data_IF_981517537989
#
_entry.id   IF_981517537989
#
_cell.length_a   1.000
_cell.length_b   1.000
_cell.length_c   1.000
_cell.angle_alpha   90.00
_cell.angle_beta   90.00
_cell.angle_gamma   90.00
#
_symmetry.space_group_name_H-M   'P 1'
#
loop_
_entity.id
_entity.type
_entity.pdbx_description
1 polymer ?
#
# COMPACT_ATOMS: atom_id res chain seq x y z
N UNK A 1 -4.91 -28.97 -7.78
CA UNK A 1 -5.91 -27.74 -7.62
C UNK A 1 -6.19 -27.46 -6.23
N UNK A 2 -6.31 -26.63 -5.59
CA UNK A 2 -6.28 -26.83 -3.89
C UNK A 2 -8.02 -26.90 -3.93
N UNK A 3 -8.08 -27.83 -2.81
CA UNK A 3 -9.20 -28.09 -2.55
C UNK A 3 -10.16 -26.84 -1.66
N UNK A 4 -11.38 -26.75 -1.67
CA UNK A 4 -12.15 -25.64 -0.62
C UNK A 4 -12.10 -25.40 0.36
N UNK A 5 -12.21 -26.26 0.75
CA UNK A 5 -11.55 -26.39 2.70
C UNK A 5 -10.60 -26.19 3.24
N UNK A 6 -9.40 -25.91 2.06
CA UNK A 6 -7.97 -25.85 2.62
C UNK A 6 -8.23 -24.20 3.26
N UNK A 7 -7.61 -24.29 4.28
CA UNK A 7 -6.96 -23.27 5.37
C UNK A 7 -5.67 -23.01 5.53
N UNK A 8 -5.71 -21.55 5.41
CA UNK A 8 -4.47 -21.45 5.64
C UNK A 8 -4.19 -20.11 7.17
N UNK A 9 -3.53 -20.52 7.88
CA UNK A 9 -3.57 -20.14 9.13
C UNK A 9 -5.43 -19.78 9.32
N UNK A 10 -5.43 -18.66 9.72
CA UNK A 10 -7.45 -18.37 9.87
C UNK A 10 -8.20 -18.93 9.03
N UNK A 11 -7.71 -18.30 7.65
CA UNK A 11 -8.34 -18.10 6.60
C UNK A 11 -8.66 -19.05 5.33
N UNK A 12 -9.92 -19.19 4.89
CA UNK A 12 -9.44 -20.15 3.37
C UNK A 12 -8.24 -19.54 2.63
N UNK A 13 -7.76 -20.94 2.20
CA UNK A 13 -6.78 -20.39 1.04
C UNK A 13 -7.08 -19.85 0.01
N UNK A 14 -8.18 -20.01 -0.85
CA UNK A 14 -8.78 -19.38 -1.75
C UNK A 14 -8.84 -18.07 -1.37
N UNK A 15 -9.38 -17.39 -0.03
CA UNK A 15 -9.75 -16.39 -0.02
C UNK A 15 -8.14 -14.98 0.59
N UNK A 16 -7.12 -15.50 0.78
CA UNK A 16 -5.95 -15.31 0.77
C UNK A 16 -5.06 -15.15 -0.71
N UNK A 17 -5.62 -15.92 -1.39
CA UNK A 17 -5.05 -15.73 -3.10
C UNK A 17 -6.01 -15.03 -3.68
N UNK A 18 -7.05 -14.83 -3.32
CA UNK A 18 -8.10 -13.70 -4.00
C UNK A 18 -7.30 -12.19 -4.13
N UNK A 19 -6.60 -11.85 -2.92
CA UNK A 19 -6.06 -10.74 -2.41
C UNK A 19 -4.87 -10.87 -3.86
N UNK A 20 -3.99 -11.88 -3.78
CA UNK A 20 -2.87 -11.79 -4.96
C UNK A 20 -3.10 -11.95 -5.94
N UNK A 21 -4.20 -12.06 -6.31
CA UNK A 21 -4.98 -12.31 -7.58
C UNK A 21 -5.37 -10.90 -8.26
N UNK A 22 -6.32 -10.66 -7.33
CA UNK A 22 -6.76 -8.92 -7.56
C UNK A 22 -5.59 -8.23 -7.69
N UNK A 23 -4.42 -8.42 -6.66
CA UNK A 23 -3.42 -7.30 -6.72
C UNK A 23 -2.63 -7.32 -8.35
N UNK A 24 -2.38 -8.72 -8.68
CA UNK A 24 -2.10 -9.17 -10.14
C UNK A 24 -2.61 -8.56 -11.16
N UNK A 25 -3.35 -8.25 -11.38
CA UNK A 25 -4.74 -8.08 -12.57
C UNK A 25 -4.76 -6.46 -12.15
N UNK A 26 -4.56 -5.87 -11.17
CA UNK A 26 -4.61 -4.32 -11.14
C UNK A 26 -3.19 -3.97 -11.51
N UNK A 27 -1.67 -4.86 -10.87
CA UNK A 27 -0.56 -4.10 -11.34
C UNK A 27 -0.54 -4.69 -12.87
N UNK A 28 -1.03 -5.60 -13.54
CA UNK A 28 -1.52 -5.45 -15.37
C UNK A 28 -1.81 -5.20 -15.77
N UNK A 29 -3.34 -4.89 -15.30
CA UNK A 29 -4.11 -3.59 -15.93
C UNK A 29 -3.08 -2.11 -16.04
N UNK A 30 -2.59 -1.62 -15.08
CA UNK A 30 -2.01 -0.48 -15.12
C UNK A 30 -0.73 -0.37 -15.90
N UNK A 31 0.32 -1.37 -16.23
CA UNK A 31 0.87 -1.88 -16.98
C UNK A 31 0.61 -1.46 -18.28
N UNK A 32 -0.48 -1.92 -18.62
CA UNK A 32 -1.09 -2.17 -20.01
C UNK A 32 -2.17 -0.67 -20.32
N UNK A 33 -1.69 0.29 -19.65
CA UNK A 33 -2.09 1.74 -19.63
C UNK A 33 -3.57 1.75 -19.56
N UNK A 34 -4.37 0.55 -19.00
CA UNK A 34 -5.89 0.46 -18.09
C UNK A 34 -6.31 0.89 -16.88
N UNK A 35 -5.87 2.26 -16.85
CA UNK A 35 -5.88 2.87 -15.59
C UNK A 35 -6.79 2.41 -14.58
N UNK A 36 -8.24 2.86 -15.19
CA UNK A 36 -9.18 3.09 -14.59
C UNK A 36 -9.51 1.51 -14.20
N UNK A 37 -9.36 0.44 -15.01
CA UNK A 37 -9.52 -1.02 -14.42
C UNK A 37 -8.74 -1.49 -13.37
N UNK A 38 -7.27 -1.29 -13.76
CA UNK A 38 -6.28 -0.92 -12.61
C UNK A 38 -6.65 -0.42 -11.42
N UNK A 39 -7.36 0.43 -10.99
CA UNK A 39 -7.81 1.06 -9.66
C UNK A 39 -8.87 0.36 -8.67
N UNK A 40 -9.84 -0.53 -9.95
CA UNK A 40 -10.85 -1.30 -9.99
C UNK A 40 -10.51 -2.66 -9.02
N UNK A 41 -9.46 -3.22 -9.53
CA UNK A 41 -9.19 -4.23 -9.35
C UNK A 41 -7.78 -4.43 -7.66
N UNK A 42 -7.21 -3.28 -7.91
CA UNK A 42 -6.39 -2.84 -6.90
C UNK A 42 -7.09 -1.97 -5.31
N UNK A 43 -8.34 -2.11 -5.72
CA UNK A 43 -9.44 -1.51 -4.34
C UNK A 43 -10.00 -2.97 -4.19
N UNK A 44 -10.08 -3.10 -5.03
CA UNK A 44 -11.09 -5.09 -4.84
C UNK A 44 -9.10 -5.88 -3.63
N UNK A 45 -8.61 -5.72 -4.21
CA UNK A 45 -7.67 -6.26 -3.45
C UNK A 45 -7.23 -5.58 -2.03
N UNK A 46 -7.75 -4.49 -1.94
CA UNK A 46 -7.68 -3.72 -0.31
C UNK A 46 -8.39 -4.31 0.45
N UNK A 47 -10.28 -4.40 -0.76
CA UNK A 47 -11.28 -4.89 0.34
C UNK A 47 -11.09 -5.89 0.51
N UNK A 48 -10.84 -7.12 -0.15
CA UNK A 48 -10.37 -8.70 -0.25
C UNK A 48 -9.58 -8.74 1.19
N UNK A 49 -8.33 -8.09 1.73
CA UNK A 49 -7.20 -7.91 2.16
C UNK A 49 -7.98 -7.64 3.63
N UNK A 50 -8.97 -6.39 3.55
CA UNK A 50 -9.77 -5.91 4.76
C UNK A 50 -10.62 -6.54 5.80
N UNK A 51 -10.75 -7.68 4.78
CA UNK A 51 -11.98 -8.78 5.10
C UNK A 51 -11.80 -10.08 5.42
N UNK A 52 -9.56 -10.49 5.61
CA UNK A 52 -9.27 -11.48 5.59
C UNK A 52 -9.40 -11.44 7.59
N UNK A 53 -9.58 -12.63 7.98
CA UNK A 53 -9.70 -12.58 9.87
C UNK A 53 -8.59 -12.40 9.71
N UNK A 54 -8.54 -12.29 11.05
CA UNK A 54 -7.22 -11.78 12.02
C UNK A 54 -6.60 -12.95 12.29
N UNK A 55 -5.23 -12.89 12.07
CA UNK A 55 -4.20 -13.84 11.95
C UNK A 55 -2.47 -13.52 12.38
N UNK A 56 -1.79 -14.36 13.48
CA UNK A 56 -0.67 -14.24 13.93
C UNK A 56 0.22 -14.72 12.97
N UNK A 57 0.93 -14.86 12.05
CA UNK A 57 1.55 -13.64 11.38
C UNK A 57 0.43 -13.28 10.25
N UNK A 58 0.25 -11.93 9.90
CA UNK A 58 -1.05 -11.60 9.14
C UNK A 58 -1.16 -12.38 7.80
N UNK A 59 -2.35 -12.75 7.55
CA UNK A 59 -2.77 -14.16 6.22
C UNK A 59 -2.20 -13.59 4.90
N UNK A 60 -1.94 -12.41 4.84
CA UNK A 60 -0.92 -11.77 3.34
C UNK A 60 -0.26 -10.54 3.97
N UNK A 61 0.79 -10.95 3.56
CA UNK A 61 2.19 -10.24 4.28
C UNK A 61 1.88 -8.51 3.87
N UNK A 62 1.69 -8.42 2.68
CA UNK A 62 2.17 -7.30 1.57
C UNK A 62 1.25 -6.79 1.33
N UNK A 63 0.42 -5.47 2.22
CA UNK A 63 -0.83 -4.84 2.07
C UNK A 63 -1.14 -4.40 0.94
N UNK A 64 -1.98 -4.61 0.24
CA UNK A 64 -2.77 -3.95 -1.08
C UNK A 64 -2.59 -2.58 -1.48
N UNK A 65 -2.43 -1.71 -0.30
CA UNK A 65 -2.96 -0.22 -0.34
C UNK A 65 -1.49 0.45 -0.49
N UNK A 66 -0.93 -0.13 -0.45
CA UNK A 66 0.98 0.20 -0.85
C UNK A 66 1.03 0.41 -2.06
N UNK A 67 0.57 -0.38 -3.03
CA UNK A 67 0.69 -0.37 -4.41
C UNK A 67 -0.46 0.23 -5.06
N UNK A 68 -2.05 0.23 -4.53
CA UNK A 68 -2.96 1.29 -4.66
C UNK A 68 -2.18 2.70 -4.57
N UNK A 69 -1.82 2.89 -3.66
CA UNK A 69 -1.32 4.50 -3.37
C UNK A 69 -0.15 5.04 -4.31
N UNK A 70 0.71 3.64 -4.66
CA UNK A 70 1.69 4.24 -5.52
C UNK A 70 1.38 4.78 -7.04
N UNK A 71 0.47 3.93 -7.42
CA UNK A 71 0.09 4.20 -8.50
C UNK A 71 -0.72 5.16 -8.95
N UNK A 72 -1.71 5.33 -7.85
CA UNK A 72 -2.25 6.54 -8.14
C UNK A 72 -1.38 7.66 -8.18
N UNK A 73 -0.45 7.96 -6.91
CA UNK A 73 0.38 9.03 -6.92
C UNK A 73 1.60 8.76 -8.30
N UNK A 74 1.61 8.03 -8.58
CA UNK A 74 2.20 7.82 -10.23
C UNK A 74 1.55 8.77 -11.27
N UNK A 75 0.18 8.56 -11.17
CA UNK A 75 -0.92 9.35 -12.44
C UNK A 75 -1.54 10.58 -12.04
N UNK A 76 -1.06 11.14 -10.77
CA UNK A 76 -0.77 12.56 -10.18
C UNK A 76 -2.31 12.31 -8.54
N UNK A 77 -2.83 11.62 -8.83
CA UNK A 77 -4.13 11.46 -8.24
C UNK A 77 -3.56 11.25 -5.99
N UNK A 78 -2.88 12.51 -6.56
CA UNK A 78 -2.63 13.00 -4.86
C UNK A 78 -2.90 12.75 -3.34
N UNK A 79 -3.94 13.26 -3.77
CA UNK A 79 -5.46 13.41 -2.50
C UNK A 79 -5.64 11.66 -2.27
N UNK A 80 -5.83 10.87 -3.21
CA UNK A 80 -6.63 9.72 -2.91
C UNK A 80 -5.58 8.82 -2.29
N UNK A 81 -4.62 9.18 -2.96
CA UNK A 81 -3.18 8.22 -2.59
C UNK A 81 -2.34 8.94 -1.09
N UNK A 82 -2.68 10.26 -0.74
CA UNK A 82 -2.39 10.67 0.51
C UNK A 82 -3.40 9.57 1.80
N UNK A 83 -4.85 9.86 1.20
CA UNK A 83 -5.75 9.12 1.79
C UNK A 83 -5.80 7.59 2.10
N UNK A 84 -4.91 6.71 1.29
CA UNK A 84 -4.57 5.25 1.40
C UNK A 84 -3.56 5.25 2.05
N UNK A 85 -2.45 5.98 1.86
CA UNK A 85 -1.19 5.50 2.87
C UNK A 85 -1.43 6.61 4.28
N UNK A 86 -2.46 6.94 4.91
CA UNK A 86 -2.70 7.24 6.07
C UNK A 86 -3.45 6.39 6.83
N UNK A 87 -4.58 5.52 5.55
CA UNK A 87 -5.40 4.22 6.51
C UNK A 87 -4.28 3.24 6.64
N UNK A 88 -3.66 3.23 5.94
CA UNK A 88 -2.02 2.04 5.33
C UNK A 88 -1.69 2.04 7.47
N UNK A 89 -1.13 3.18 7.36
CA UNK A 89 -0.39 3.69 8.39
C UNK A 89 -1.46 3.59 9.63
N UNK A 90 -2.63 3.25 9.56
CA UNK A 90 -3.67 3.75 11.02
C UNK A 90 -3.61 5.52 11.61
N UNK A 91 -3.66 6.03 10.72
CA UNK A 91 -3.62 7.37 11.39
C UNK A 91 -5.05 8.30 10.97
N UNK A 92 -5.97 7.29 10.07
CA UNK A 92 -7.55 7.63 9.53
C UNK A 92 -8.42 7.34 10.43
N UNK A 93 -8.03 6.24 11.49
CA UNK A 93 -8.65 5.48 12.07
C UNK A 93 -9.87 4.93 11.51
N UNK A 94 -10.09 5.03 9.98
CA UNK A 94 -10.83 4.11 9.30
C UNK A 94 -10.79 2.42 8.82
N UNK A 95 -9.37 2.01 8.99
CA UNK A 95 -9.23 0.51 9.14
C UNK A 95 -9.20 0.08 10.42
N UNK A 96 -9.72 -1.51 10.56
CA UNK A 96 -9.21 -1.51 11.81
C UNK A 96 -7.79 -2.31 11.61
N UNK A 97 -7.95 -2.23 13.79
CA UNK A 97 -6.29 -2.25 13.91
C UNK A 97 -5.54 -3.41 13.18
N UNK A 98 -6.18 -4.80 13.16
CA UNK A 98 -5.01 -5.67 12.81
C UNK A 98 -4.69 -5.61 11.02
N UNK A 99 -5.17 -4.49 10.66
CA UNK A 99 -5.11 -4.04 9.01
C UNK A 99 -4.28 -2.85 8.84
N UNK A 100 -3.84 -2.19 10.32
CA UNK A 100 -2.97 -1.30 10.09
C UNK A 100 -1.24 -1.56 10.70
N UNK A 101 -0.76 -0.84 9.37
CA UNK A 101 0.98 -0.87 9.71
C UNK A 101 1.59 -0.09 10.09
N UNK A 102 1.58 0.57 11.34
CA UNK A 102 2.55 1.47 11.73
C UNK A 102 3.54 1.44 11.44
N UNK A 103 3.97 2.60 10.90
CA UNK A 103 5.82 2.50 10.56
C UNK A 103 6.57 1.94 9.43
N UNK A 104 5.70 1.66 8.70
CA UNK A 104 5.44 0.69 7.27
C UNK A 104 6.36 1.88 6.44
N UNK A 105 7.44 1.20 6.52
CA UNK A 105 8.63 2.50 6.08
C UNK A 105 7.90 3.14 3.87
N UNK A 106 7.47 2.17 3.46
CA UNK A 106 6.93 2.33 2.07
C UNK A 106 5.62 2.87 1.74
N UNK A 107 4.18 2.98 2.81
CA UNK A 107 3.40 4.20 2.85
C UNK A 107 3.98 5.33 3.81
N UNK A 108 4.99 5.37 4.62
CA UNK A 108 5.78 6.55 4.64
C UNK A 108 6.33 7.34 4.18
N UNK A 109 7.09 6.56 2.77
CA UNK A 109 7.54 7.50 1.92
C UNK A 109 6.88 7.78 0.67
N UNK A 110 5.20 7.19 0.61
CA UNK A 110 4.33 7.83 -0.11
C UNK A 110 3.71 9.02 0.56
N UNK A 111 3.37 8.57 1.47
CA UNK A 111 2.54 9.96 2.64
C UNK A 111 3.90 11.63 2.72
N UNK A 112 4.91 11.18 2.80
CA UNK A 112 5.83 12.24 2.81
C UNK A 112 5.94 12.43 1.65
N UNK A 113 5.91 12.20 0.69
CA UNK A 113 5.51 12.51 -0.90
C UNK A 113 4.62 13.44 -1.13
N UNK A 114 3.36 13.04 -1.03
CA UNK A 114 2.26 13.69 -1.22
C UNK A 114 2.46 15.13 -0.17
N UNK A 115 2.45 14.97 1.41
CA UNK A 115 2.56 16.56 1.91
C UNK A 115 3.72 17.00 1.55
N UNK A 116 4.97 16.69 0.51
CA UNK A 116 5.80 17.57 -0.13
C UNK A 116 4.89 18.24 -1.09
N UNK A 117 4.51 17.55 -1.57
CA UNK A 117 3.30 18.29 -3.05
C UNK A 117 2.58 19.09 -2.74
N UNK A 118 1.85 18.73 -1.48
CA UNK A 118 0.53 19.53 -1.16
C UNK A 118 1.36 20.80 -0.74
N UNK A 119 2.63 20.93 -0.22
CA UNK A 119 2.75 22.16 0.46
C UNK A 119 2.97 21.98 2.38
N UNK A 120 2.31 20.98 2.46
CA UNK A 120 2.56 20.70 4.16
C UNK A 120 3.58 20.63 4.36
N UNK A 121 3.25 22.12 5.78
CA UNK A 121 4.95 22.36 6.32
C UNK A 121 4.56 21.78 7.81
N UNK A 122 3.47 21.59 8.33
CA UNK A 122 3.43 21.61 10.09
C UNK A 122 3.85 20.12 10.26
N UNK A 123 3.07 19.34 9.66
CA UNK A 123 2.91 17.71 9.91
C UNK A 123 4.40 16.87 8.90
N UNK A 124 4.89 17.67 7.92
CA UNK A 124 5.78 17.03 6.76
C UNK A 124 7.29 16.87 8.41
N UNK A 125 8.15 17.73 8.90
CA UNK A 125 8.90 17.08 9.43
C UNK A 125 8.67 15.91 10.45
N UNK A 126 7.63 15.88 11.29
CA UNK A 126 7.37 14.45 12.09
C UNK A 126 7.55 13.67 11.10
N UNK A 127 6.42 13.45 10.00
CA UNK A 127 6.36 12.18 9.00
C UNK A 127 7.99 12.20 8.47
N UNK A 128 8.94 12.98 8.58
CA UNK A 128 9.99 13.21 7.98
C UNK A 128 11.05 12.64 8.64
N UNK A 129 11.14 12.50 9.99
CA UNK A 129 11.91 11.98 10.91
C UNK A 129 11.35 10.39 11.04
N UNK A 130 10.12 10.08 11.32
CA UNK A 130 9.69 8.49 11.08
C UNK A 130 10.10 7.79 10.19
N UNK A 131 9.89 8.50 8.89
CA UNK A 131 10.57 7.96 7.44
C UNK A 131 12.38 7.70 7.65
N UNK A 132 13.04 8.45 7.93
CA UNK A 132 14.75 7.98 8.50
C UNK A 132 14.77 7.45 9.21
N UNK A 133 13.76 7.02 10.23
CA UNK A 133 14.10 6.34 11.25
C UNK A 133 13.66 4.20 10.44
N UNK A 134 12.75 4.18 9.87
CA UNK A 134 12.24 3.77 8.98
C UNK A 134 13.07 2.98 7.66
N UNK A 135 13.94 4.02 7.25
CA UNK A 135 14.81 4.23 6.14
C UNK A 135 16.49 3.31 6.69
N UNK A 136 16.67 3.79 8.18
CA UNK A 136 17.40 3.16 8.46
C UNK A 136 17.59 1.63 8.85
N UNK A 137 16.76 1.32 8.59
CA UNK A 137 16.20 -0.48 9.30
C UNK A 137 16.64 -1.04 7.89
N UNK A 138 16.30 -0.47 6.77
CA UNK A 138 16.38 -1.24 5.35
C UNK A 138 17.52 -1.61 4.68
N UNK A 139 17.66 -2.87 4.46
CA UNK A 139 18.74 -3.25 3.23
C UNK A 139 19.05 -2.37 2.36
N UNK A 140 18.04 -2.33 1.67
CA UNK A 140 18.42 -1.64 0.27
C UNK A 140 17.58 -0.35 0.12
N UNK A 141 18.29 0.88 -0.71
CA UNK A 141 17.64 1.61 -0.55
C UNK A 141 16.31 1.97 -1.51
N UNK A 142 15.19 2.56 -0.45
CA UNK A 142 13.64 2.57 -0.76
C UNK A 142 13.19 4.02 -1.45
N UNK A 143 13.27 4.27 -2.83
CA UNK A 143 13.35 5.55 -3.68
C UNK A 143 11.87 5.91 -3.75
N UNK A 144 10.72 4.70 -3.59
CA UNK A 144 9.61 4.96 -4.17
C UNK A 144 8.56 4.10 -3.11
N UNK A 145 7.23 4.47 -3.09
CA UNK A 145 6.21 3.46 -2.08
C UNK A 145 6.16 2.33 -2.51
N UNK A 146 6.33 1.72 -3.76
CA UNK A 146 5.76 0.65 -4.18
C UNK A 146 7.05 0.93 -5.52
N UNK A 147 7.80 -0.75 -5.79
CA UNK A 147 8.58 -0.70 -6.88
C UNK A 147 7.55 -1.19 -8.16
N UNK A 148 6.87 -1.44 -8.67
CA UNK A 148 5.57 -1.15 -9.04
C UNK A 148 5.41 0.18 -9.61
N UNK A 149 6.20 0.81 -9.31
CA UNK A 149 6.10 2.36 -10.00
C UNK A 149 6.90 2.62 -11.16
N UNK A 150 6.25 3.44 -12.05
CA UNK A 150 7.41 3.67 -13.12
C UNK A 150 8.05 5.07 -13.27
N UNK A 151 7.57 5.72 -12.18
CA UNK A 151 8.40 7.17 -12.13
C UNK A 151 9.15 7.12 -10.87
N UNK A 152 9.98 7.63 -10.71
CA UNK A 152 10.84 8.05 -9.16
C UNK A 152 11.19 8.98 -9.68
N UNK A 153 10.27 10.30 -9.04
CA UNK A 153 10.75 11.66 -9.07
C UNK A 153 12.04 11.76 -7.84
N UNK A 154 12.89 11.43 -8.20
CA UNK A 154 14.08 12.30 -7.31
C UNK A 154 13.84 13.39 -6.94
N UNK A 155 13.35 13.60 -5.98
CA UNK A 155 14.07 14.80 -5.08
C UNK A 155 14.89 15.66 -5.31
N UNK A 156 14.98 17.36 -5.23
CA UNK A 156 16.26 18.05 -5.52
C UNK A 156 17.34 17.59 -4.65
N UNK A 157 18.78 17.19 -4.89
CA UNK A 157 19.77 17.02 -3.86
C UNK A 157 20.15 18.53 -3.55
#
# INVERSE_FOLDING_TARGET
>A
RIPAERRFLSNPTHASLAVGAALLDGELAYHQGRHDEAYVHLRQAVGLDDNLSYTEPWAWMHPPRHALAALLLDQGHAEEAEQVYRDDLGLSGAVQRCAQHPDNVWALHGLVECLRRRGETDQLPGFQARLATALAKTDLPITSSCLCRTSVHSGPD
#
